data_IF_279878925060
#
_entry.id   IF_279878925060
#
_cell.length_a   1.000
_cell.length_b   1.000
_cell.length_c   1.000
_cell.angle_alpha   90.00
_cell.angle_beta   90.00
_cell.angle_gamma   90.00
#
_symmetry.space_group_name_H-M   'P 1'
#
loop_
_entity.id
_entity.type
_entity.pdbx_description
1 polymer ?
#
# COMPACT_ATOMS: atom_id res chain seq x y z
N UNK A 1 -52.22 24.39 7.57
CA UNK A 1 -52.29 25.28 8.07
C UNK A 1 -50.97 25.58 8.92
N UNK A 2 -49.97 26.20 8.66
CA UNK A 2 -49.88 27.84 8.06
C UNK A 2 -48.72 28.12 7.83
N UNK A 3 -49.38 29.10 6.45
CA UNK A 3 -47.97 29.73 5.38
C UNK A 3 -46.71 30.49 5.67
N UNK A 4 -46.18 29.94 4.55
CA UNK A 4 -45.64 31.09 3.98
C UNK A 4 -44.09 32.21 4.92
N UNK A 5 -42.91 31.81 4.39
CA UNK A 5 -41.72 32.78 4.12
C UNK A 5 -40.84 32.65 3.16
N UNK A 6 -40.62 32.87 2.04
CA UNK A 6 -38.57 33.17 1.51
C UNK A 6 -38.69 34.37 2.02
N UNK A 7 -37.44 34.56 2.49
CA UNK A 7 -36.32 35.50 3.07
C UNK A 7 -35.13 34.98 2.60
N UNK A 8 -34.16 35.37 1.92
CA UNK A 8 -32.67 35.02 1.98
C UNK A 8 -32.23 36.08 2.57
N UNK A 9 -31.44 35.35 3.59
CA UNK A 9 -30.12 35.98 4.55
C UNK A 9 -28.83 35.66 3.87
N UNK A 10 -28.23 36.57 3.10
CA UNK A 10 -27.05 36.62 2.80
C UNK A 10 -25.85 36.94 3.99
N UNK A 11 -25.22 36.02 4.69
CA UNK A 11 -24.34 35.77 5.53
C UNK A 11 -22.94 35.16 5.44
N UNK A 12 -22.12 35.31 4.27
CA UNK A 12 -21.09 35.04 4.21
C UNK A 12 -20.19 35.37 4.96
N UNK A 13 -20.14 33.98 6.12
CA UNK A 13 -19.21 33.85 6.81
C UNK A 13 -18.83 32.19 7.33
N UNK A 14 -18.05 31.47 6.48
CA UNK A 14 -17.36 29.95 6.99
C UNK A 14 -16.41 30.49 8.45
N UNK A 15 -16.91 29.77 9.43
CA UNK A 15 -16.18 29.47 10.48
C UNK A 15 -14.68 28.67 10.22
N UNK A 16 -13.72 28.86 9.84
CA UNK A 16 -13.13 27.50 10.08
C UNK A 16 -12.36 27.70 11.56
N UNK A 17 -12.73 26.50 12.14
CA UNK A 17 -12.53 25.98 13.45
C UNK A 17 -10.42 25.27 12.85
N UNK A 18 -9.50 25.91 13.59
CA UNK A 18 -8.44 25.31 13.70
C UNK A 18 -8.26 24.38 14.93
N UNK A 19 -8.28 23.24 14.88
CA UNK A 19 -7.54 22.20 15.44
C UNK A 19 -6.12 22.01 15.19
N UNK A 20 -5.46 22.90 16.33
CA UNK A 20 -4.20 22.58 16.56
C UNK A 20 -4.08 21.15 17.67
N UNK A 21 -3.70 20.32 17.15
CA UNK A 21 -3.58 19.20 17.87
C UNK A 21 -1.56 19.06 17.66
N UNK A 22 -0.62 19.28 18.24
CA UNK A 22 0.56 19.07 18.33
C UNK A 22 1.39 19.57 19.77
N UNK A 23 1.44 19.57 20.95
CA UNK A 23 2.37 19.39 21.79
C UNK A 23 1.95 19.59 22.96
N UNK A 24 1.86 18.66 24.33
CA UNK A 24 1.30 18.79 25.53
C UNK A 24 2.58 19.49 26.90
N UNK A 25 1.65 20.10 27.63
CA UNK A 25 1.89 19.87 28.68
C UNK A 25 3.21 20.72 29.33
N UNK A 26 3.40 22.22 30.15
CA UNK A 26 2.79 22.38 30.87
C UNK A 26 3.01 23.80 31.86
N UNK A 27 2.43 23.97 33.08
CA UNK A 27 2.51 25.36 33.50
C UNK A 27 1.69 26.47 33.17
N UNK A 28 0.28 27.19 33.48
CA UNK A 28 -0.17 27.83 33.90
C UNK A 28 0.19 28.91 34.77
N UNK A 29 0.93 30.34 34.44
CA UNK A 29 0.18 31.28 35.79
C UNK A 29 0.28 32.86 35.44
N UNK A 30 -1.09 33.34 35.52
CA UNK A 30 -1.07 34.87 35.85
C UNK A 30 -1.96 35.22 34.48
N UNK A 31 -3.10 36.10 35.00
CA UNK A 31 -4.25 36.93 34.02
C UNK A 31 -3.14 38.01 33.93
N UNK A 32 -2.36 38.19 32.59
CA UNK A 32 -2.03 39.53 31.96
C UNK A 32 -3.03 39.52 31.05
N UNK A 33 -4.05 41.22 31.36
CA UNK A 33 -4.61 41.48 30.95
C UNK A 33 -3.67 42.06 29.92
N UNK A 34 -3.76 41.41 28.41
CA UNK A 34 -2.59 42.50 27.73
C UNK A 34 -3.84 43.52 26.74
N UNK A 35 -3.70 44.99 27.33
CA UNK A 35 -3.90 45.90 27.02
C UNK A 35 -3.45 46.12 25.71
N UNK A 36 -3.57 45.82 24.62
CA UNK A 36 -3.16 46.29 23.04
C UNK A 36 -4.11 48.03 22.93
N UNK A 37 -3.05 48.79 23.59
CA UNK A 37 -3.32 50.54 23.26
C UNK A 37 -3.83 50.37 21.70
N UNK A 38 -4.89 49.77 21.02
CA UNK A 38 -5.40 50.56 19.69
C UNK A 38 -5.39 51.93 19.59
N UNK A 39 -4.31 52.23 18.69
CA UNK A 39 -4.00 53.64 18.59
C UNK A 39 -5.81 54.31 18.73
N UNK A 40 -6.22 55.63 18.59
CA UNK A 40 -7.11 56.04 18.65
C UNK A 40 -7.10 56.31 16.89
N UNK A 41 -8.06 55.71 16.19
CA UNK A 41 -8.76 56.29 14.91
C UNK A 41 -8.87 57.44 14.85
N UNK A 42 -8.76 58.21 15.21
CA UNK A 42 -9.55 59.94 15.04
C UNK A 42 -8.54 60.74 14.32
N UNK A 43 -6.86 60.36 13.84
CA UNK A 43 -6.55 60.62 12.63
C UNK A 43 -6.55 59.77 10.94
N UNK A 44 -7.61 59.20 11.07
CA UNK A 44 -8.23 58.57 9.65
C UNK A 44 -9.68 59.54 9.07
N UNK A 45 -10.04 60.38 9.95
CA UNK A 45 -11.24 61.22 9.77
C UNK A 45 -10.14 62.62 8.98
N UNK A 46 -9.27 62.71 8.68
CA UNK A 46 -8.92 63.17 7.14
C UNK A 46 -9.11 62.43 5.90
N UNK A 47 -10.12 63.20 5.01
CA UNK A 47 -9.90 62.86 3.56
C UNK A 47 -8.72 62.66 3.31
N UNK A 48 -8.41 61.84 2.11
CA UNK A 48 -7.11 61.10 1.26
C UNK A 48 -6.31 60.24 1.50
N UNK A 49 -6.82 59.01 2.47
CA UNK A 49 -6.14 58.23 2.19
C UNK A 49 -6.91 56.83 2.35
N UNK A 50 -7.59 56.32 1.27
CA UNK A 50 -8.21 55.25 0.67
C UNK A 50 -7.50 54.06 0.13
N UNK A 51 -7.02 53.50 1.32
CA UNK A 51 -5.99 52.39 1.47
C UNK A 51 -6.76 51.14 1.47
N UNK A 52 -7.12 51.58 -0.47
CA UNK A 52 -7.97 50.26 -1.53
C UNK A 52 -8.00 50.83 -2.69
N UNK A 53 -7.04 50.01 -3.68
CA UNK A 53 -7.03 50.17 -4.82
C UNK A 53 -8.44 50.72 -5.56
N UNK A 54 -7.84 52.37 -6.64
CA UNK A 54 -9.53 52.48 -7.29
C UNK A 54 -10.00 51.72 -7.43
N UNK A 55 -11.47 51.90 -8.06
CA UNK A 55 -12.55 50.76 -8.55
C UNK A 55 -11.57 50.65 -10.20
N UNK A 56 -10.92 51.46 -11.05
CA UNK A 56 -9.84 51.64 -12.18
C UNK A 56 -8.78 50.37 -12.39
N UNK A 57 -7.70 50.78 -10.99
CA UNK A 57 -6.96 49.85 -10.08
C UNK A 57 -6.79 48.50 -10.02
N UNK A 58 -8.21 48.29 -9.57
CA UNK A 58 -8.53 47.01 -9.68
C UNK A 58 -9.28 46.45 -10.69
N UNK A 59 -10.29 47.35 -11.70
CA UNK A 59 -10.49 46.50 -12.80
C UNK A 59 -8.93 46.69 -14.20
N UNK A 60 -8.09 47.43 -13.83
CA UNK A 60 -6.49 47.18 -14.67
C UNK A 60 -5.93 45.75 -13.93
N UNK A 61 -5.94 45.43 -12.54
CA UNK A 61 -5.10 44.55 -11.79
C UNK A 61 -5.78 43.12 -12.45
N UNK A 62 -7.16 43.37 -12.90
CA UNK A 62 -8.29 42.06 -13.47
C UNK A 62 -7.66 41.68 -14.43
N UNK A 63 -7.98 42.56 -15.52
CA UNK A 63 -7.43 42.55 -17.01
C UNK A 63 -6.52 41.80 -17.30
N UNK A 64 -5.33 42.67 -15.99
CA UNK A 64 -3.87 42.23 -16.11
C UNK A 64 -3.63 40.48 -15.78
N UNK A 65 -4.40 39.99 -15.19
CA UNK A 65 -4.55 38.71 -14.16
C UNK A 65 -5.18 37.76 -15.33
N UNK A 66 -6.36 38.49 -16.16
CA UNK A 66 -6.99 37.52 -17.40
C UNK A 66 -5.85 37.35 -18.12
N UNK A 67 -5.60 38.32 -18.58
CA UNK A 67 -4.16 38.11 -19.77
C UNK A 67 -2.96 37.46 -19.26
N UNK A 68 -2.81 37.53 -18.18
CA UNK A 68 -1.64 36.02 -17.75
C UNK A 68 -2.13 34.94 -17.73
N UNK A 69 -3.25 34.81 -17.43
CA UNK A 69 -3.87 33.54 -17.48
C UNK A 69 -4.24 32.60 -19.11
N UNK A 70 -4.78 33.66 -19.67
CA UNK A 70 -4.19 33.52 -21.36
C UNK A 70 -3.16 32.83 -21.61
N UNK A 71 -2.70 33.76 -21.70
CA UNK A 71 -0.33 33.75 -21.90
C UNK A 71 -0.23 32.30 -21.41
N UNK A 72 -0.40 31.96 -20.38
CA UNK A 72 -0.21 30.67 -19.35
C UNK A 72 -0.73 29.92 -19.87
N UNK A 73 -2.45 29.74 -20.47
CA UNK A 73 -2.99 28.65 -20.92
C UNK A 73 -2.93 28.57 -22.56
N UNK A 74 -2.20 29.71 -23.13
CA UNK A 74 -1.78 29.40 -24.55
C UNK A 74 -0.49 28.52 -24.57
N UNK A 75 0.62 29.22 -23.92
CA UNK A 75 2.14 28.89 -23.27
C UNK A 75 1.96 26.92 -22.85
N UNK A 76 0.63 26.36 -22.23
CA UNK A 76 0.60 25.21 -22.07
C UNK A 76 -0.12 24.55 -23.04
N UNK A 77 -0.98 24.71 -23.77
CA UNK A 77 -1.17 24.21 -24.77
C UNK A 77 0.12 24.34 -25.93
N UNK A 78 0.73 24.88 -26.29
CA UNK A 78 1.74 24.64 -26.96
C UNK A 78 2.41 23.53 -27.01
N UNK A 79 3.12 23.98 -25.34
CA UNK A 79 3.79 22.59 -24.96
C UNK A 79 3.31 21.04 -24.60
N UNK A 80 1.99 21.13 -24.53
CA UNK A 80 0.79 19.58 -24.76
C UNK A 80 1.22 19.23 -26.38
N UNK A 81 0.59 20.20 -26.97
CA UNK A 81 0.78 19.87 -28.55
C UNK A 81 2.47 19.40 -29.12
N UNK A 82 3.30 20.00 -28.11
CA UNK A 82 4.75 19.51 -28.46
C UNK A 82 4.91 18.04 -27.59
N UNK A 83 4.37 17.73 -26.58
CA UNK A 83 4.45 16.64 -25.81
C UNK A 83 3.53 15.34 -26.68
N UNK A 84 2.80 15.75 -27.27
CA UNK A 84 1.97 14.66 -28.26
C UNK A 84 2.93 14.39 -29.36
N UNK A 85 3.28 15.64 -30.17
CA UNK A 85 4.57 15.08 -31.21
C UNK A 85 4.96 13.93 -30.84
N UNK A 86 6.23 14.16 -29.82
CA UNK A 86 7.31 13.43 -29.30
C UNK A 86 6.37 12.05 -28.55
N UNK A 87 5.36 12.24 -28.00
CA UNK A 87 4.57 10.65 -27.93
C UNK A 87 4.62 9.85 -29.25
N UNK A 88 3.96 10.81 -30.06
CA UNK A 88 3.51 10.32 -31.86
C UNK A 88 4.82 9.52 -32.03
N UNK A 89 6.50 10.13 -32.14
CA UNK A 89 7.86 9.68 -32.33
C UNK A 89 8.48 8.74 -31.82
N UNK A 90 7.71 7.97 -30.89
CA UNK A 90 8.15 7.08 -29.82
C UNK A 90 8.82 7.65 -28.44
N UNK A 91 9.37 8.88 -28.40
CA UNK A 91 10.10 9.58 -27.08
C UNK A 91 9.60 9.73 -26.19
N UNK A 92 9.01 8.39 -25.03
CA UNK A 92 8.44 8.62 -23.82
C UNK A 92 8.99 9.82 -23.07
N UNK A 93 9.79 9.21 -22.72
CA UNK A 93 10.97 10.26 -21.62
C UNK A 93 10.87 11.81 -21.70
N UNK A 94 10.71 12.45 -23.00
CA UNK A 94 10.68 13.57 -23.50
C UNK A 94 8.99 14.20 -23.46
N UNK A 95 8.14 13.23 -24.04
CA UNK A 95 6.99 13.94 -23.80
C UNK A 95 6.07 13.92 -22.32
N UNK A 96 6.42 12.80 -21.73
CA UNK A 96 6.73 12.83 -20.23
C UNK A 96 7.02 14.58 -19.47
N UNK A 97 8.04 15.13 -19.95
CA UNK A 97 8.88 15.87 -19.14
C UNK A 97 7.64 16.87 -19.70
N UNK A 98 7.07 17.19 -21.02
CA UNK A 98 6.83 18.05 -21.70
C UNK A 98 5.03 17.96 -21.09
N UNK A 99 4.60 16.86 -21.05
CA UNK A 99 3.64 16.72 -20.04
C UNK A 99 3.13 17.36 -18.75
N UNK A 100 3.82 17.13 -18.13
CA UNK A 100 4.70 17.75 -16.61
C UNK A 100 4.65 19.28 -16.66
N UNK A 101 5.47 19.99 -17.65
CA UNK A 101 5.77 21.32 -17.77
C UNK A 101 4.47 22.06 -18.15
N UNK A 102 3.35 21.11 -19.00
CA UNK A 102 2.19 21.79 -19.58
C UNK A 102 1.32 22.23 -18.32
N UNK A 103 1.48 20.42 -17.62
CA UNK A 103 0.65 20.51 -16.22
C UNK A 103 0.72 21.29 -14.85
N UNK A 104 2.20 21.99 -15.27
CA UNK A 104 2.95 23.28 -14.35
C UNK A 104 2.46 24.14 -14.46
N UNK A 105 2.65 24.64 -15.51
CA UNK A 105 1.92 26.16 -16.26
C UNK A 105 0.47 26.09 -16.22
N UNK A 106 -0.54 25.39 -16.34
CA UNK A 106 -1.96 25.26 -16.69
C UNK A 106 -2.64 24.02 -15.92
N UNK A 107 -2.46 23.63 -14.90
CA UNK A 107 -2.57 22.56 -13.93
C UNK A 107 -4.61 22.36 -13.98
N UNK A 108 -5.50 23.34 -14.52
CA UNK A 108 -6.70 23.08 -14.59
C UNK A 108 -7.45 21.98 -15.97
N UNK A 109 -6.50 21.76 -16.60
CA UNK A 109 -6.54 20.94 -17.53
C UNK A 109 -6.05 19.61 -17.34
N UNK A 110 -7.07 18.43 -17.62
CA UNK A 110 -6.68 17.37 -17.74
C UNK A 110 -5.90 16.69 -18.55
N UNK A 111 -5.60 16.80 -19.87
CA UNK A 111 -4.94 16.60 -20.75
C UNK A 111 -3.89 16.49 -20.87
N UNK A 112 -2.65 17.25 -20.01
CA UNK A 112 -2.01 16.61 -19.90
C UNK A 112 -1.70 15.90 -18.62
N UNK A 113 -2.03 15.64 -17.42
CA UNK A 113 -2.34 14.83 -16.54
C UNK A 113 -2.81 13.11 -17.41
N UNK A 114 -3.24 13.29 -17.89
CA UNK A 114 -3.66 12.11 -18.77
C UNK A 114 -2.60 11.87 -19.73
N UNK A 115 -2.15 12.25 -20.02
CA UNK A 115 -0.60 12.52 -20.92
C UNK A 115 0.76 11.85 -20.44
N UNK A 116 0.53 12.02 -19.12
CA UNK A 116 1.82 11.90 -17.96
C UNK A 116 0.62 9.81 -18.20
N UNK A 117 -0.07 9.49 -17.47
CA UNK A 117 -0.64 8.31 -17.80
C UNK A 117 -0.63 7.73 -18.59
N UNK A 118 -0.53 8.19 -19.82
CA UNK A 118 -0.43 7.38 -21.21
C UNK A 118 1.18 7.34 -21.44
N UNK A 119 2.43 7.56 -20.86
CA UNK A 119 3.42 7.63 -20.86
C UNK A 119 4.41 6.83 -19.98
N UNK A 120 3.72 6.34 -18.83
CA UNK A 120 3.78 5.55 -17.72
C UNK A 120 3.35 4.56 -18.10
N UNK A 121 2.28 3.88 -18.58
CA UNK A 121 1.44 2.93 -18.62
C UNK A 121 1.69 2.24 -20.27
N UNK A 122 2.39 3.47 -20.73
CA UNK A 122 2.68 2.56 -22.75
C UNK A 122 1.94 2.24 -22.47
N UNK A 123 0.54 3.68 -23.10
CA UNK A 123 -0.52 3.84 -23.68
C UNK A 123 -1.66 2.50 -23.23
N UNK A 124 -1.50 2.19 -21.79
CA UNK A 124 -2.42 1.52 -21.25
C UNK A 124 -2.03 -0.38 -21.37
N UNK A 125 -0.88 -0.39 -22.11
CA UNK A 125 -0.19 -1.90 -22.30
C UNK A 125 0.33 -2.28 -20.97
N UNK A 126 0.87 -1.32 -20.46
CA UNK A 126 1.78 -1.77 -18.86
C UNK A 126 1.30 -1.03 -18.32
N UNK A 127 0.80 -1.94 -16.90
CA UNK A 127 0.62 -0.75 -15.30
C UNK A 127 1.72 -1.31 -14.14
N UNK A 128 2.44 -1.80 -14.68
CA UNK A 128 3.75 -1.46 -13.77
C UNK A 128 4.20 -0.65 -12.78
N UNK A 129 4.11 0.66 -13.25
CA UNK A 129 4.15 2.06 -13.44
C UNK A 129 2.95 2.67 -12.27
N UNK A 130 2.19 1.97 -12.25
CA UNK A 130 0.94 3.06 -12.15
C UNK A 130 0.46 3.84 -11.06
N UNK A 131 1.76 3.10 -10.08
CA UNK A 131 1.79 3.84 -8.70
C UNK A 131 2.22 4.90 -8.59
N UNK A 132 3.10 5.04 -9.45
CA UNK A 132 4.11 6.26 -9.98
C UNK A 132 3.49 7.58 -10.63
N UNK A 133 2.13 7.56 -11.02
CA UNK A 133 1.65 8.46 -11.34
C UNK A 133 0.23 8.10 -10.89
N UNK A 134 0.02 7.77 -9.44
CA UNK A 134 -1.50 8.22 -8.93
C UNK A 134 -2.12 9.64 -8.70
N UNK A 135 -1.11 10.52 -8.23
CA UNK A 135 -1.46 11.56 -8.50
C UNK A 135 -1.99 12.34 -9.91
N UNK A 136 -1.40 11.75 -11.00
CA UNK A 136 -1.57 12.25 -12.03
C UNK A 136 -2.97 11.70 -12.67
N UNK A 137 -2.84 10.54 -12.43
CA UNK A 137 -4.02 9.67 -12.82
C UNK A 137 -5.60 10.57 -12.00
N UNK A 138 -5.61 10.31 -10.57
CA UNK A 138 -6.44 10.97 -10.08
C UNK A 138 -7.35 12.63 -10.58
N UNK A 139 -5.95 13.71 -10.54
CA UNK A 139 -6.06 14.71 -11.19
C UNK A 139 -6.52 14.54 -13.04
N UNK A 140 -6.58 13.70 -13.83
CA UNK A 140 -6.80 13.52 -14.71
C UNK A 140 -8.13 13.19 -15.21
N UNK A 141 -8.81 11.88 -14.08
CA UNK A 141 -10.22 11.52 -13.89
C UNK A 141 -10.90 12.45 -13.61
N UNK A 142 -10.53 13.10 -12.07
CA UNK A 142 -11.23 14.06 -11.78
C UNK A 142 -11.71 15.27 -12.74
N UNK A 143 -10.70 15.90 -13.15
CA UNK A 143 -11.25 17.12 -14.32
C UNK A 143 -12.06 16.63 -15.84
N UNK A 144 -11.75 15.22 -16.18
CA UNK A 144 -12.15 15.01 -17.03
C UNK A 144 -13.39 14.78 -17.33
N UNK A 145 -14.58 15.59 -18.51
CA UNK A 145 -15.15 15.99 -18.88
C UNK A 145 -16.08 13.93 -19.41
N UNK A 146 -17.67 13.86 -18.66
CA UNK A 146 -17.84 12.79 -19.12
C UNK A 146 -17.88 12.37 -20.85
N UNK A 147 -18.08 13.15 -21.25
CA UNK A 147 -18.24 12.71 -23.25
C UNK A 147 -16.79 12.38 -23.26
N UNK A 148 -15.59 13.04 -22.57
CA UNK A 148 -14.23 12.96 -23.26
C UNK A 148 -13.44 11.82 -22.71
N UNK A 149 -14.27 10.98 -21.50
CA UNK A 149 -14.05 9.76 -20.82
C UNK A 149 -14.55 8.61 -21.25
N UNK A 150 -16.10 8.58 -22.15
CA UNK A 150 -16.71 7.53 -22.46
C UNK A 150 -15.53 7.68 -24.03
N UNK A 151 -15.21 8.84 -24.86
CA UNK A 151 -14.68 8.27 -26.13
C UNK A 151 -13.19 7.52 -25.71
N UNK A 152 -12.53 8.14 -24.74
CA UNK A 152 -11.23 7.04 -24.35
C UNK A 152 -11.96 6.05 -24.10
N UNK A 153 -12.72 5.91 -22.94
CA UNK A 153 -13.24 4.27 -22.76
C UNK A 153 -13.50 3.08 -23.97
N UNK A 154 -14.06 4.03 -25.02
CA UNK A 154 -14.45 3.00 -26.57
C UNK A 154 -13.10 2.56 -26.68
N UNK A 155 -12.03 3.17 -26.74
CA UNK A 155 -10.73 3.26 -26.94
C UNK A 155 -9.70 2.16 -25.84
N UNK A 156 -9.69 2.10 -25.06
CA UNK A 156 -8.62 1.49 -24.83
C UNK A 156 -9.79 0.76 -23.78
N UNK A 157 -11.08 0.48 -23.17
CA UNK A 157 -11.70 -0.08 -22.46
C UNK A 157 -11.46 -1.79 -23.17
N UNK A 158 -11.78 -1.49 -24.29
CA UNK A 158 -11.77 -3.43 -24.93
C UNK A 158 -10.15 -4.29 -24.80
N UNK A 159 -9.21 -3.54 -25.12
CA UNK A 159 -8.00 -3.75 -25.00
C UNK A 159 -7.37 -4.58 -23.25
N UNK A 160 -8.39 -3.74 -22.57
CA UNK A 160 -7.93 -3.52 -21.29
C UNK A 160 -8.46 -4.78 -20.62
N UNK A 161 -9.98 -5.07 -21.02
CA UNK A 161 -10.52 -5.96 -20.82
C UNK A 161 -10.27 -6.99 -21.17
N UNK A 162 -10.26 -7.71 -22.34
CA UNK A 162 -8.98 -8.46 -22.51
C UNK A 162 -7.70 -8.57 -21.91
N UNK A 163 -7.10 -7.84 -21.52
CA UNK A 163 -5.96 -8.23 -20.66
C UNK A 163 -6.53 -9.14 -19.54
N UNK A 164 -7.46 -8.70 -18.34
CA UNK A 164 -7.81 -8.77 -17.65
C UNK A 164 -8.54 -10.18 -18.04
N UNK A 165 -8.99 -10.87 -18.90
CA UNK A 165 -9.60 -11.89 -19.47
C UNK A 165 -8.62 -12.75 -19.34
N UNK A 166 -7.28 -12.71 -19.68
CA UNK A 166 -6.14 -13.64 -20.32
C UNK A 166 -5.42 -13.57 -19.03
N UNK A 167 -5.40 -12.65 -18.44
CA UNK A 167 -4.32 -12.62 -16.90
C UNK A 167 -5.47 -13.54 -16.05
N UNK A 168 -7.02 -13.25 -15.75
CA UNK A 168 -7.54 -14.82 -15.01
C UNK A 168 -7.59 -15.84 -15.31
N UNK A 169 -7.60 -15.93 -16.92
CA UNK A 169 -7.64 -17.22 -17.52
C UNK A 169 -6.21 -17.98 -17.14
N UNK A 170 -4.68 -17.42 -17.14
CA UNK A 170 -3.64 -17.81 -16.82
C UNK A 170 -3.56 -17.71 -15.37
N UNK A 171 -4.00 -17.14 -14.80
CA UNK A 171 -4.01 -17.24 -13.21
C UNK A 171 -4.67 -18.55 -12.33
N UNK A 172 -6.23 -18.70 -13.37
CA UNK A 172 -6.68 -19.83 -13.16
C UNK A 172 -6.46 -20.98 -13.06
N UNK A 173 -5.14 -21.43 -14.56
CA UNK A 173 -4.55 -22.33 -14.83
C UNK A 173 -3.18 -22.40 -14.17
N UNK A 174 -2.95 -21.52 -13.33
CA UNK A 174 -1.50 -21.18 -12.57
C UNK A 174 -2.12 -22.26 -11.21
N UNK A 175 -3.00 -21.43 -10.79
CA UNK A 175 -3.74 -22.22 -9.48
C UNK A 175 -4.02 -23.19 -9.44
N UNK A 176 -4.72 -23.84 -10.89
CA UNK A 176 -4.99 -25.57 -10.86
C UNK A 176 -3.62 -26.38 -10.79
N UNK A 177 -2.45 -25.71 -11.23
CA UNK A 177 -1.20 -26.76 -11.52
C UNK A 177 -0.60 -26.34 -9.72
N UNK A 178 -0.56 -24.87 -9.18
CA UNK A 178 -0.65 -25.13 -7.65
C UNK A 178 -1.08 -26.01 -6.83
N UNK A 179 -2.64 -26.30 -7.17
CA UNK A 179 -3.33 -27.31 -6.18
C UNK A 179 -2.72 -28.39 -6.75
N UNK A 180 -2.67 -29.28 -7.79
CA UNK A 180 -2.16 -30.49 -8.47
C UNK A 180 -0.72 -30.77 -8.12
N UNK A 181 0.28 -29.66 -8.27
CA UNK A 181 1.65 -30.15 -7.35
C UNK A 181 1.66 -30.28 -5.95
N UNK A 182 0.61 -29.51 -5.29
CA UNK A 182 0.50 -29.67 -3.47
C UNK A 182 -0.11 -31.26 -3.38
N UNK A 183 -1.12 -31.26 -4.11
CA UNK A 183 -1.78 -32.51 -3.88
C UNK A 183 -0.90 -34.05 -4.35
N UNK A 184 -0.26 -33.77 -5.10
CA UNK A 184 0.61 -34.99 -5.56
C UNK A 184 1.80 -34.74 -4.44
N UNK A 185 2.48 -34.10 -3.95
CA UNK A 185 3.44 -33.90 -2.60
C UNK A 185 2.77 -34.19 -1.24
N UNK A 186 1.29 -34.03 -0.93
CA UNK A 186 1.10 -34.51 0.04
C UNK A 186 1.05 -35.50 0.60
N UNK A 187 0.50 -36.42 -0.25
CA UNK A 187 0.82 -38.07 -0.05
C UNK A 187 2.13 -38.31 0.67
N UNK A 188 3.24 -37.82 0.34
CA UNK A 188 4.82 -37.67 0.42
C UNK A 188 4.82 -36.70 1.87
N UNK A 189 4.66 -35.88 2.00
CA UNK A 189 5.22 -35.04 3.27
C UNK A 189 4.03 -35.59 4.18
N UNK A 190 2.90 -36.26 4.26
CA UNK A 190 2.04 -36.66 5.12
C UNK A 190 2.27 -37.82 6.26
N UNK A 191 3.36 -38.88 5.03
CA UNK A 191 3.86 -40.09 5.43
C UNK A 191 5.20 -40.05 6.21
N UNK A 192 5.95 -38.71 5.76
CA UNK A 192 6.98 -38.11 6.40
C UNK A 192 7.17 -37.53 7.49
N UNK A 193 6.17 -36.33 7.66
CA UNK A 193 5.50 -36.14 8.95
C UNK A 193 5.04 -37.22 9.71
N UNK A 194 4.26 -38.17 9.81
CA UNK A 194 4.09 -39.09 11.11
C UNK A 194 5.08 -40.25 11.22
N UNK A 195 6.05 -40.77 10.21
CA UNK A 195 7.08 -41.54 10.63
C UNK A 195 8.13 -40.92 11.34
N UNK A 196 8.18 -39.29 11.16
CA UNK A 196 9.46 -38.57 12.01
C UNK A 196 8.58 -38.06 13.08
N UNK A 197 7.47 -37.63 13.62
CA UNK A 197 6.26 -37.69 14.52
C UNK A 197 6.89 -38.68 15.13
N UNK A 198 6.66 -40.13 14.45
CA UNK A 198 6.99 -41.31 15.65
C UNK A 198 7.98 -41.86 16.22
N UNK A 199 8.85 -41.37 15.26
CA UNK A 199 10.08 -41.30 15.95
C UNK A 199 10.42 -40.64 16.67
N UNK A 200 10.20 -39.34 17.14
CA UNK A 200 10.50 -38.24 17.81
C UNK A 200 10.12 -39.09 19.28
N UNK A 201 8.45 -39.33 19.41
CA UNK A 201 8.35 -40.35 20.29
C UNK A 201 8.63 -41.09 21.11
N UNK A 202 9.13 -42.03 20.62
CA UNK A 202 9.96 -43.11 20.66
C UNK A 202 11.29 -42.37 20.98
N UNK A 203 12.16 -42.10 20.57
CA UNK A 203 13.41 -41.18 21.12
C UNK A 203 13.10 -40.35 22.57
N UNK A 204 12.17 -39.18 22.37
CA UNK A 204 11.52 -39.06 23.91
C UNK A 204 11.10 -40.03 25.04
N UNK A 205 10.48 -40.98 24.29
CA UNK A 205 9.39 -41.97 25.34
C UNK A 205 11.83 -42.42 26.40
N UNK A 206 12.28 -42.82 25.28
CA UNK A 206 13.51 -43.54 25.91
C UNK A 206 14.41 -42.71 26.72
N UNK A 207 14.30 -41.24 26.49
CA UNK A 207 15.06 -40.02 27.03
C UNK A 207 14.72 -39.64 28.41
N UNK A 208 13.09 -39.74 28.68
CA UNK A 208 13.02 -39.67 29.88
C UNK A 208 12.49 -40.74 30.60
N UNK A 209 12.73 -42.39 30.26
CA UNK A 209 12.66 -43.22 31.04
C UNK A 209 14.30 -43.31 31.34
N UNK A 210 15.62 -43.10 31.04
CA UNK A 210 16.98 -43.26 31.80
C UNK A 210 16.85 -41.80 32.41
N UNK A 211 16.05 -40.91 32.03
CA UNK A 211 16.06 -39.74 32.71
C UNK A 211 15.59 -39.86 34.01
N UNK A 212 14.56 -40.35 34.42
CA UNK A 212 13.84 -40.49 35.37
C UNK A 212 14.41 -41.80 36.16
N UNK A 213 15.05 -42.62 35.55
CA UNK A 213 15.66 -44.20 36.37
C UNK A 213 17.03 -42.78 36.99
N UNK A 214 17.69 -42.18 36.09
CA UNK A 214 18.77 -41.30 36.73
C UNK A 214 18.62 -40.66 38.19
N UNK A 215 17.03 -39.96 38.02
CA UNK A 215 17.23 -39.41 39.23
C UNK A 215 16.79 -39.82 40.36
N UNK A 216 15.92 -41.41 40.15
CA UNK A 216 15.66 -41.98 41.29
C UNK A 216 16.98 -42.96 41.82
N UNK A 217 17.79 -43.32 41.03
CA UNK A 217 19.18 -44.05 41.49
C UNK A 217 19.83 -42.58 41.93
N UNK A 218 19.71 -41.34 41.58
CA UNK A 218 20.58 -40.76 42.30
C UNK A 218 20.23 -40.13 43.82
N UNK A 219 18.78 -40.75 44.12
CA UNK A 219 18.46 -40.23 45.39
C UNK A 219 18.64 -41.44 45.92
N UNK A 220 19.31 -42.45 46.01
CA UNK A 220 19.40 -43.82 46.54
C UNK A 220 21.33 -43.71 46.75
N UNK A 221 21.91 -42.95 46.11
CA UNK A 221 23.13 -42.78 46.00
C UNK A 221 24.46 -42.83 47.49
N UNK A 222 23.33 -41.94 48.32
CA UNK A 222 23.98 -41.58 50.07
C UNK A 222 23.41 -42.63 50.81
N UNK A 223 22.04 -43.25 50.53
CA UNK A 223 21.63 -44.27 51.61
C UNK A 223 22.64 -46.08 51.72
N UNK A 224 22.99 -46.32 50.40
CA UNK A 224 23.23 -47.48 50.42
C UNK A 224 24.76 -47.88 50.01
N UNK A 225 25.80 -48.18 51.14
CA UNK A 225 26.63 -49.38 51.19
C UNK A 225 27.02 -49.40 49.65
N UNK A 226 28.35 -49.43 48.87
CA UNK A 226 28.70 -50.16 48.23
C UNK A 226 29.07 -49.25 46.42
N UNK A 227 29.51 -50.45 45.81
CA UNK A 227 29.78 -49.05 44.21
C UNK A 227 28.71 -49.64 43.12
N UNK A 228 27.95 -50.39 43.42
CA UNK A 228 26.60 -50.86 42.38
C UNK A 228 25.77 -49.42 42.13
N UNK A 229 25.44 -48.56 43.02
CA UNK A 229 24.39 -48.01 42.50
C UNK A 229 24.68 -46.79 41.78
N UNK A 230 26.14 -46.25 42.36
CA UNK A 230 26.70 -44.86 41.88
C UNK A 230 27.01 -45.77 40.23
N UNK A 231 27.95 -46.60 40.12
CA UNK A 231 28.08 -47.18 38.54
C UNK A 231 26.49 -47.10 37.61
N UNK A 232 25.51 -47.54 38.33
CA UNK A 232 24.02 -47.66 37.77
C UNK A 232 23.68 -46.48 37.72
N UNK A 233 23.75 -45.45 38.51
CA UNK A 233 23.22 -43.94 38.39
C UNK A 233 24.16 -43.42 37.39
N UNK A 234 25.79 -43.91 37.03
CA UNK A 234 26.61 -43.21 36.00
C UNK A 234 26.32 -43.56 34.47
N UNK A 235 25.87 -44.90 34.40
CA UNK A 235 25.24 -45.62 33.24
C UNK A 235 23.74 -45.04 32.82
N UNK A 236 23.61 -44.53 33.69
CA UNK A 236 21.97 -44.29 33.41
C UNK A 236 21.92 -42.83 32.71
N UNK A 237 22.42 -42.07 33.22
CA UNK A 237 23.16 -40.50 33.28
C UNK A 237 23.51 -40.47 31.76
N UNK A 238 25.00 -41.57 31.35
CA UNK A 238 25.25 -41.37 29.84
C UNK A 238 24.45 -41.66 29.63
N UNK A 239 23.29 -42.49 28.91
CA UNK A 239 22.61 -42.92 28.16
C UNK A 239 21.28 -41.82 28.10
N UNK A 240 21.10 -41.20 29.02
CA UNK A 240 20.06 -40.00 29.22
C UNK A 240 21.21 -38.81 28.19
N UNK A 241 21.73 -38.75 28.51
CA UNK A 241 22.61 -37.35 27.59
C UNK A 241 22.89 -37.70 26.32
N UNK A 242 23.16 -39.71 25.79
CA UNK A 242 23.00 -39.88 24.42
C UNK A 242 21.70 -39.66 23.77
N UNK A 243 20.83 -39.77 24.88
CA UNK A 243 19.12 -39.82 24.37
C UNK A 243 18.76 -38.73 24.13
N UNK A 244 19.56 -37.61 24.41
CA UNK A 244 18.91 -35.82 24.62
C UNK A 244 19.27 -35.60 22.96
N UNK A 245 20.85 -35.96 22.61
CA UNK A 245 20.93 -35.98 21.40
C UNK A 245 20.32 -36.43 20.39
N UNK A 246 20.32 -37.62 19.95
CA UNK A 246 19.24 -38.46 19.39
C UNK A 246 17.68 -37.59 19.51
N UNK A 247 17.49 -37.51 20.98
CA UNK A 247 15.99 -36.49 20.72
C UNK A 247 16.06 -35.33 20.41
N UNK A 248 17.07 -34.52 20.32
CA UNK A 248 17.58 -33.03 19.52
C UNK A 248 17.47 -33.34 18.12
N UNK A 249 18.10 -34.83 17.54
CA UNK A 249 18.46 -34.82 16.19
C UNK A 249 16.86 -35.02 15.24
N UNK A 250 16.10 -35.70 16.10
CA UNK A 250 14.63 -35.82 15.69
C UNK A 250 13.34 -34.65 15.72
N UNK A 251 13.97 -33.83 16.41
CA UNK A 251 12.82 -32.43 16.91
C UNK A 251 13.63 -31.99 15.51
N UNK A 252 14.99 -31.90 15.35
CA UNK A 252 15.26 -30.97 13.80
C UNK A 252 14.13 -31.81 12.95
N UNK A 253 14.34 -32.83 12.60
CA UNK A 253 14.07 -33.76 11.30
C UNK A 253 12.16 -33.18 11.62
N UNK A 254 11.48 -33.66 12.53
CA UNK A 254 10.32 -33.50 13.38
C UNK A 254 9.58 -31.55 12.69
N UNK A 255 10.27 -30.84 12.47
CA UNK A 255 10.31 -29.44 12.59
C UNK A 255 10.61 -28.81 10.60
N UNK A 256 11.14 -29.70 10.63
CA UNK A 256 11.49 -29.31 8.88
C UNK A 256 9.73 -30.14 8.43
N UNK A 257 9.63 -31.60 8.77
CA UNK A 257 8.38 -32.16 8.27
C UNK A 257 7.11 -31.47 8.20
N UNK A 258 7.29 -30.70 9.84
CA UNK A 258 5.93 -29.92 10.10
C UNK A 258 6.43 -28.71 9.41
N UNK A 259 7.02 -28.29 9.28
CA UNK A 259 7.23 -27.08 8.06
C UNK A 259 6.53 -26.99 6.92
N UNK A 260 7.12 -28.20 6.44
CA UNK A 260 7.04 -28.84 4.96
C UNK A 260 5.79 -29.01 4.86
N UNK A 261 5.19 -29.67 5.85
CA UNK A 261 3.59 -30.13 5.80
C UNK A 261 2.54 -28.43 5.63
N UNK A 262 2.92 -27.47 6.53
CA UNK A 262 2.28 -26.31 6.61
C UNK A 262 2.57 -25.71 5.25
N UNK A 263 3.57 -25.52 4.95
CA UNK A 263 3.69 -24.88 3.94
C UNK A 263 2.77 -25.76 2.44
N UNK A 264 2.73 -27.02 2.35
CA UNK A 264 1.96 -27.73 1.48
C UNK A 264 0.88 -27.17 1.80
N UNK A 265 0.05 -26.84 3.02
CA UNK A 265 -0.91 -26.79 3.10
C UNK A 265 -1.64 -24.94 3.11
N UNK A 266 -0.73 -24.00 2.70
CA UNK A 266 -0.94 -22.89 2.14
C UNK A 266 -1.02 -22.57 1.05
N UNK A 267 -1.82 -21.55 0.42
CA UNK A 267 -1.80 -21.20 -0.68
C UNK A 267 -0.42 -20.51 -0.98
N UNK A 268 -0.08 -20.42 -2.24
CA UNK A 268 1.30 -19.19 -3.01
C UNK A 268 2.80 -20.13 -2.34
N UNK A 269 2.71 -21.16 -2.23
CA UNK A 269 4.24 -21.83 -1.87
C UNK A 269 4.77 -22.27 -2.64
N UNK A 270 4.25 -22.21 -3.75
CA UNK A 270 4.75 -22.66 -4.99
C UNK A 270 4.90 -21.64 -5.78
N UNK A 271 5.76 -21.60 -7.17
CA UNK A 271 6.55 -20.22 -7.96
C UNK A 271 5.03 -20.12 -8.22
N UNK A 272 4.37 -21.53 -9.24
CA UNK A 272 2.92 -21.24 -9.86
C UNK A 272 2.11 -20.44 -8.99
N UNK A 273 1.60 -21.09 -7.56
CA UNK A 273 0.61 -20.38 -7.02
C UNK A 273 1.09 -18.53 -6.87
N UNK A 274 2.66 -17.90 -6.75
CA UNK A 274 3.20 -17.10 -6.33
C UNK A 274 2.76 -16.45 -8.08
N UNK A 275 3.49 -16.60 -8.91
CA UNK A 275 2.99 -16.15 -10.30
C UNK A 275 1.34 -16.12 -10.70
N UNK A 276 0.48 -16.72 -9.75
CA UNK A 276 -0.83 -16.77 -9.97
C UNK A 276 -1.25 -15.95 -9.17
N UNK A 277 -1.06 -15.69 -8.17
CA UNK A 277 -1.26 -14.42 -7.32
C UNK A 277 -0.46 -12.88 -8.51
N UNK A 278 0.32 -13.23 -8.74
CA UNK A 278 1.20 -11.46 -9.19
C UNK A 278 0.18 -11.12 -10.68
N UNK A 279 -0.75 -12.31 -10.81
CA UNK A 279 -1.36 -11.87 -12.62
C UNK A 279 -2.93 -11.58 -11.64
N UNK A 280 -3.68 -12.27 -10.91
CA UNK A 280 -4.54 -11.62 -10.20
C UNK A 280 -4.69 -10.27 -10.20
N UNK A 281 -3.48 -9.67 -8.48
CA UNK A 281 -3.02 -8.29 -8.82
C UNK A 281 -3.34 -7.83 -10.09
N UNK A 282 -2.34 -7.83 -11.02
CA UNK A 282 -2.70 -7.38 -11.88
C UNK A 282 -3.47 -6.92 -12.57
N UNK A 283 -4.33 -8.29 -12.97
CA UNK A 283 -5.66 -8.15 -13.47
C UNK A 283 -6.91 -7.25 -12.49
N UNK A 284 -6.71 -7.40 -11.02
CA UNK A 284 -7.52 -6.18 -10.06
C UNK A 284 -7.30 -4.85 -10.52
N UNK A 285 -5.84 -4.33 -10.50
CA UNK A 285 -5.34 -2.83 -11.15
C UNK A 285 -6.08 -2.91 -12.17
N UNK A 286 -5.66 -3.59 -13.45
CA UNK A 286 -6.17 -2.83 -14.88
C UNK A 286 -7.82 -2.81 -14.43
N UNK A 287 -8.55 -3.79 -13.86
CA UNK A 287 -10.04 -4.06 -13.33
C UNK A 287 -10.34 -2.61 -13.24
N UNK A 288 -9.55 -1.98 -12.38
CA UNK A 288 -10.08 -0.64 -11.34
C UNK A 288 -9.45 0.11 -12.06
N UNK A 289 -9.07 0.12 -13.01
CA UNK A 289 -9.00 1.21 -14.39
C UNK A 289 -9.81 1.28 -15.07
N UNK A 290 -10.69 0.11 -15.27
CA UNK A 290 -11.13 -0.04 -16.18
C UNK A 290 -12.87 0.51 -16.04
N UNK A 291 -12.91 0.10 -14.54
CA UNK A 291 -14.36 0.75 -13.70
C UNK A 291 -14.25 2.37 -13.60
N UNK A 292 -13.04 2.92 -13.29
CA UNK A 292 -12.80 4.39 -13.42
C UNK A 292 -13.47 5.08 -14.77
N UNK A 293 -12.85 4.40 -15.85
CA UNK A 293 -13.19 4.91 -17.22
C UNK A 293 -14.95 4.71 -17.42
N UNK A 294 -15.54 3.11 -16.25
CA UNK A 294 -17.00 3.55 -16.63
C UNK A 294 -17.61 4.51 -15.47
N UNK A 295 -17.16 4.92 -14.61
CA UNK A 295 -17.46 5.50 -13.58
C UNK A 295 -18.01 6.90 -13.96
#
# INVERSE_FOLDING_TARGET
MEERNLEMDDDGKIKLRKSSSVLPEEKAEEEGEIVIDVPDFEQFKSEDNRVGLSEEELAAKAAARERQSLDKKEQAEALFFEAEKLFAEGDADGAGEKYLDSAALYGADWRPWFGVVRVQTKDFTDFTEIYDCEKAYEKAFRRMPEAERASLAEKYVPSMERTVREAKEKAEKLSAQDENQRQEERGEIVRTFRTRRLRLILSASLFALFLIAACVLFSFMYRTPGWGIPAAAAVCTGLAVIGLCFTAYFLKKFLLANRARRENALPLTTEAGVEAAHLKEYAELVQSVVDDFKR
#
